data_IF_054617714506
#
_entry.id   IF_054617714506
#
_cell.length_a   1.000
_cell.length_b   1.000
_cell.length_c   1.000
_cell.angle_alpha   90.00
_cell.angle_beta   90.00
_cell.angle_gamma   90.00
#
_symmetry.space_group_name_H-M   'P 1'
#
loop_
_entity.id
_entity.type
_entity.pdbx_description
1 polymer ?
#
# COMPACT_ATOMS: atom_id res chain seq x y z
N UNK A 1 3.40 -11.72 -25.17
CA UNK A 1 3.22 -11.36 -23.58
C UNK A 1 1.69 -12.31 -22.30
N UNK A 2 2.16 -12.43 -21.46
CA UNK A 2 1.18 -13.55 -20.33
C UNK A 2 -0.01 -12.14 -20.04
N UNK A 3 -0.78 -12.26 -20.50
CA UNK A 3 -2.19 -11.52 -19.97
C UNK A 3 -1.74 -11.85 -18.47
N UNK A 4 -1.51 -11.01 -17.56
CA UNK A 4 -1.30 -11.38 -15.79
C UNK A 4 -3.40 -10.80 -15.10
N UNK A 5 -3.26 -11.24 -14.40
CA UNK A 5 -4.49 -10.80 -13.16
C UNK A 5 -4.39 -9.60 -13.23
N UNK A 6 -3.34 -9.29 -12.37
CA UNK A 6 -2.89 -8.30 -11.33
C UNK A 6 -1.18 -7.54 -11.83
N UNK A 7 -1.38 -6.21 -12.16
CA UNK A 7 -0.21 -5.35 -12.27
C UNK A 7 -0.07 -4.33 -11.38
N UNK A 8 0.51 -3.93 -10.66
CA UNK A 8 0.86 -2.60 -9.72
C UNK A 8 2.24 -1.95 -10.49
N UNK A 9 2.11 -0.41 -10.41
CA UNK A 9 2.59 0.10 -10.47
C UNK A 9 2.90 1.49 -9.46
N UNK A 10 4.21 1.35 -8.73
CA UNK A 10 4.40 2.41 -8.26
C UNK A 10 6.06 2.73 -7.49
N UNK A 11 6.25 2.73 -6.46
CA UNK A 11 8.01 2.86 -6.07
C UNK A 11 8.22 1.65 -5.61
N UNK A 12 9.56 1.27 -5.65
CA UNK A 12 10.05 -0.19 -5.23
C UNK A 12 11.24 0.89 -4.22
N UNK A 13 11.55 -0.02 -3.30
CA UNK A 13 12.47 0.49 -2.27
C UNK A 13 13.78 -0.78 -1.26
N UNK A 14 14.84 -0.04 -0.85
CA UNK A 14 14.98 -1.02 0.06
C UNK A 14 14.72 -0.17 1.63
N UNK A 15 13.89 -0.95 2.20
CA UNK A 15 14.01 -0.85 3.76
C UNK A 15 15.10 -1.04 4.39
N UNK A 16 15.68 -0.06 5.30
CA UNK A 16 16.60 -0.53 6.44
C UNK A 16 15.79 -0.41 7.75
N UNK A 17 15.58 -1.29 8.11
CA UNK A 17 14.82 -0.93 9.68
C UNK A 17 16.05 -0.49 11.09
N UNK A 18 16.14 0.39 11.49
CA UNK A 18 17.18 0.42 12.61
C UNK A 18 16.69 0.29 14.04
N UNK A 19 16.43 -0.44 14.76
CA UNK A 19 16.07 -0.65 16.18
C UNK A 19 16.85 0.63 17.00
N UNK A 20 16.31 1.16 17.40
CA UNK A 20 16.90 2.43 18.49
C UNK A 20 17.05 2.27 19.82
N UNK A 21 17.82 2.37 20.37
CA UNK A 21 17.49 2.28 22.41
C UNK A 21 17.72 3.17 22.51
N UNK A 22 17.91 4.65 22.28
CA UNK A 22 18.10 5.40 22.58
C UNK A 22 17.40 6.66 21.59
N UNK A 23 16.24 7.80 22.66
CA UNK A 23 15.98 8.86 21.81
C UNK A 23 14.90 9.19 22.80
N UNK A 24 13.76 10.15 22.33
CA UNK A 24 12.41 10.62 23.01
C UNK A 24 11.73 11.22 22.00
N UNK A 25 10.32 10.93 22.20
CA UNK A 25 9.02 11.78 21.52
C UNK A 25 9.01 12.81 22.23
N UNK A 26 8.84 13.43 21.90
CA UNK A 26 8.13 14.89 22.42
C UNK A 26 6.78 14.49 22.00
N UNK A 27 5.62 15.92 23.23
CA UNK A 27 4.10 15.69 22.92
C UNK A 27 3.55 16.47 21.93
N UNK A 28 3.86 17.75 22.03
CA UNK A 28 3.50 18.60 20.62
C UNK A 28 4.52 19.48 20.34
N UNK A 29 4.67 19.65 18.79
CA UNK A 29 4.45 18.68 18.04
C UNK A 29 5.11 16.93 18.32
N UNK A 30 4.91 15.79 17.62
CA UNK A 30 5.14 14.66 17.94
C UNK A 30 6.27 14.56 17.63
N UNK A 31 7.47 14.57 17.66
CA UNK A 31 8.83 14.68 16.77
C UNK A 31 9.94 13.29 18.01
N UNK A 32 10.50 12.77 17.36
CA UNK A 32 11.66 11.91 17.74
C UNK A 32 12.74 12.51 17.42
N UNK A 33 13.38 12.64 19.20
CA UNK A 33 14.33 13.36 19.11
C UNK A 33 15.46 12.32 19.76
N UNK A 34 16.74 13.26 19.11
CA UNK A 34 18.37 12.01 19.42
C UNK A 34 19.27 12.99 20.00
N UNK A 35 20.08 12.74 20.66
CA UNK A 35 21.25 13.52 21.01
C UNK A 35 22.02 14.02 19.77
N UNK A 36 22.54 15.09 19.64
CA UNK A 36 23.49 16.26 18.68
C UNK A 36 24.48 15.49 18.75
N UNK A 37 25.68 14.97 17.74
CA UNK A 37 26.89 15.24 17.81
C UNK A 37 27.07 14.18 18.54
N UNK A 38 26.61 12.89 18.44
CA UNK A 38 27.04 12.10 19.46
C UNK A 38 27.27 10.36 18.94
N UNK A 39 27.58 9.74 19.44
CA UNK A 39 27.11 8.45 18.85
C UNK A 39 26.03 7.40 19.91
N UNK A 40 25.04 7.51 19.28
CA UNK A 40 24.07 6.26 19.81
C UNK A 40 23.82 5.28 19.67
N UNK A 41 24.02 3.88 20.01
CA UNK A 41 23.83 2.49 19.57
C UNK A 41 22.05 2.26 19.40
N UNK A 42 22.52 1.31 18.69
CA UNK A 42 21.29 0.59 18.22
C UNK A 42 20.99 0.14 18.42
N UNK A 43 19.93 -1.40 18.70
CA UNK A 43 19.54 -3.00 18.88
C UNK A 43 20.16 -3.86 17.92
N UNK A 44 19.46 -3.61 16.83
CA UNK A 44 19.81 -4.44 15.63
C UNK A 44 19.36 -3.58 14.16
N UNK A 45 19.92 -4.07 13.08
CA UNK A 45 19.30 -3.36 11.90
C UNK A 45 19.12 -4.77 10.78
N UNK A 46 17.58 -4.52 9.92
CA UNK A 46 17.49 -5.46 9.00
C UNK A 46 17.14 -4.68 7.45
N UNK A 47 17.88 -5.06 6.58
CA UNK A 47 17.49 -4.88 5.29
C UNK A 47 16.33 -5.63 4.81
N UNK A 48 15.23 -5.07 3.93
CA UNK A 48 14.03 -5.59 3.39
C UNK A 48 14.06 -5.08 1.73
N UNK A 49 14.45 -5.78 1.39
CA UNK A 49 14.73 -5.28 -0.19
C UNK A 49 13.37 -5.40 -1.05
N UNK A 50 12.82 -4.88 -1.79
CA UNK A 50 12.16 -4.80 -2.66
C UNK A 50 10.19 -4.90 -2.34
N UNK A 51 10.17 -3.58 -1.08
CA UNK A 51 9.32 -3.62 -0.26
C UNK A 51 8.68 -2.13 -1.01
N UNK A 52 7.77 -1.29 -0.87
CA UNK A 52 7.12 -0.47 -1.18
C UNK A 52 5.71 -0.57 -1.37
N UNK A 53 4.67 0.41 -1.89
CA UNK A 53 3.15 -0.04 -1.80
C UNK A 53 2.53 -1.39 -3.02
N UNK A 54 2.94 -0.92 -4.64
CA UNK A 54 3.29 -1.54 -5.42
C UNK A 54 3.74 -2.68 -4.90
N UNK A 55 4.71 -2.99 -4.78
CA UNK A 55 6.05 -4.56 -4.45
C UNK A 55 5.01 -5.05 -3.37
N UNK A 56 4.82 -4.83 -2.28
CA UNK A 56 3.93 -5.00 -1.62
C UNK A 56 2.35 -5.59 -1.96
N UNK A 57 1.95 -5.00 -2.98
CA UNK A 57 0.72 -5.09 -3.52
C UNK A 57 1.07 -6.19 -4.09
N UNK A 58 1.74 -6.89 -5.20
CA UNK A 58 2.16 -7.26 -6.19
C UNK A 58 2.71 -8.26 -5.36
N UNK A 59 3.60 -8.81 -4.34
CA UNK A 59 3.76 -9.89 -3.19
C UNK A 59 2.46 -10.74 -3.16
N UNK A 60 1.40 -9.00 -2.51
CA UNK A 60 0.29 -10.14 -1.48
C UNK A 60 -0.53 -10.59 -3.10
N UNK A 61 -0.53 -10.25 -3.97
CA UNK A 61 -0.84 -11.14 -5.36
C UNK A 61 -0.78 -11.88 -5.64
N UNK A 62 0.48 -12.13 -6.05
CA UNK A 62 1.20 -14.02 -5.61
C UNK A 62 0.64 -14.67 -5.12
N UNK A 63 0.94 -14.38 -3.61
CA UNK A 63 0.66 -15.47 -2.82
C UNK A 63 -0.75 -15.15 -2.79
N UNK A 64 -1.63 -14.72 -2.70
CA UNK A 64 -2.92 -14.90 -3.01
C UNK A 64 -3.21 -15.90 -4.19
N UNK A 65 -2.26 -16.27 -5.06
CA UNK A 65 -2.76 -17.17 -6.23
C UNK A 65 -3.32 -16.60 -7.44
N UNK A 66 -2.34 -15.31 -8.03
CA UNK A 66 -2.49 -14.68 -9.04
C UNK A 66 -1.69 -14.60 -10.14
N UNK A 67 -1.38 -14.43 -11.06
CA UNK A 67 -0.40 -13.86 -12.21
C UNK A 67 -0.11 -12.95 -11.58
N UNK A 68 1.48 -12.40 -11.23
CA UNK A 68 1.46 -11.11 -10.80
C UNK A 68 2.33 -10.26 -11.20
N UNK A 69 2.17 -8.86 -11.62
CA UNK A 69 3.03 -7.93 -12.33
C UNK A 69 3.75 -7.05 -11.56
N UNK A 70 4.65 -6.29 -11.89
CA UNK A 70 5.26 -4.94 -11.06
C UNK A 70 5.47 -3.87 -12.38
N UNK A 71 5.08 -2.80 -12.33
CA UNK A 71 6.14 -1.51 -12.97
C UNK A 71 6.52 -0.51 -11.65
N UNK A 72 7.49 -0.80 -12.20
CA UNK A 72 9.00 0.17 -10.94
C UNK A 72 9.73 -0.12 -12.09
N UNK A 73 10.52 1.11 -11.42
CA UNK A 73 12.05 1.86 -11.78
C UNK A 73 13.10 1.35 -10.81
N UNK A 74 14.19 0.96 -11.38
CA UNK A 74 15.62 0.48 -10.09
C UNK A 74 16.88 0.65 -10.82
N UNK A 75 18.17 0.97 -10.08
CA UNK A 75 19.01 1.34 -10.31
C UNK A 75 19.65 0.28 -10.79
N UNK A 76 20.99 0.25 -11.39
CA UNK A 76 21.75 -1.01 -11.69
C UNK A 76 23.02 -1.37 -10.67
N UNK A 77 22.96 -0.97 -9.50
CA UNK A 77 23.14 -0.95 -8.31
C UNK A 77 23.02 -2.69 -7.82
N UNK A 78 23.77 -2.87 -6.58
CA UNK A 78 23.32 -4.24 -5.98
C UNK A 78 22.32 -4.31 -5.56
N UNK A 79 21.24 -3.18 -5.06
CA UNK A 79 19.85 -2.90 -4.43
C UNK A 79 19.02 -3.09 -5.60
N UNK A 80 19.59 -3.16 -6.44
CA UNK A 80 18.28 -3.20 -7.61
C UNK A 80 18.16 -4.76 -7.76
N UNK A 81 19.86 -5.46 -8.07
CA UNK A 81 19.62 -7.04 -7.97
C UNK A 81 19.15 -7.50 -7.09
N UNK A 82 18.86 -7.18 -5.82
CA UNK A 82 18.60 -7.76 -4.33
C UNK A 82 16.84 -7.54 -4.24
N UNK A 83 16.78 -6.79 -5.20
CA UNK A 83 14.63 -6.22 -5.39
C UNK A 83 14.58 -7.55 -6.65
N UNK A 84 15.54 -7.75 -7.82
CA UNK A 84 15.02 -8.42 -8.57
C UNK A 84 14.94 -9.92 -8.17
N UNK A 85 16.27 -10.58 -7.58
CA UNK A 85 15.79 -11.61 -6.89
C UNK A 85 14.86 -11.97 -5.89
N UNK A 86 14.23 -11.16 -5.24
CA UNK A 86 13.60 -11.10 -3.61
C UNK A 86 11.82 -11.10 -4.93
N UNK A 87 11.83 -10.49 -5.65
CA UNK A 87 10.20 -10.48 -6.88
C UNK A 87 10.02 -11.61 -7.54
N UNK A 88 11.63 -12.19 -7.69
CA UNK A 88 11.54 -13.65 -8.10
C UNK A 88 11.17 -14.48 -7.42
N UNK A 89 11.89 -14.93 -6.20
CA UNK A 89 11.65 -15.67 -5.27
C UNK A 89 10.04 -15.34 -4.85
N UNK A 90 9.08 -14.73 -4.87
CA UNK A 90 7.56 -14.06 -4.72
C UNK A 90 7.00 -14.21 -5.89
N UNK A 91 7.86 -14.86 -6.89
CA UNK A 91 6.82 -15.33 -8.45
C UNK A 91 6.07 -14.09 -8.94
N UNK A 92 6.91 -13.08 -8.64
CA UNK A 92 6.38 -11.88 -9.18
C UNK A 92 6.76 -11.15 -10.18
N UNK A 93 6.16 -11.06 -11.62
CA UNK A 93 6.54 -11.03 -12.78
C UNK A 93 7.80 -10.07 -12.66
N UNK A 94 8.71 -9.70 -13.19
CA UNK A 94 9.74 -8.60 -13.56
C UNK A 94 9.99 -8.23 -14.75
N UNK A 95 8.85 -8.79 -15.68
CA UNK A 95 9.17 -8.10 -17.32
C UNK A 95 8.66 -6.65 -17.72
N UNK A 96 8.31 -5.94 -16.56
CA UNK A 96 8.16 -4.66 -16.26
C UNK A 96 8.92 -3.53 -15.54
N UNK A 97 9.78 -4.41 -15.04
CA UNK A 97 10.78 -3.40 -14.45
C UNK A 97 12.24 -2.68 -14.94
N UNK A 98 12.38 -1.77 -14.95
CA UNK A 98 13.06 -1.10 -15.72
C UNK A 98 14.32 -0.70 -15.14
N UNK A 99 15.50 -1.01 -15.31
CA UNK A 99 16.32 -0.96 -14.96
C UNK A 99 17.15 0.14 -15.42
N UNK A 100 17.70 1.38 -14.47
CA UNK A 100 17.92 2.50 -15.24
C UNK A 100 19.84 2.47 -14.83
N UNK A 101 20.96 2.44 -15.83
CA UNK A 101 21.98 2.67 -15.84
C UNK A 101 22.35 3.78 -15.57
N UNK A 102 23.33 3.59 -14.23
CA UNK A 102 23.84 5.03 -13.87
C UNK A 102 23.04 5.33 -12.69
N UNK A 103 21.93 5.15 -12.10
CA UNK A 103 21.22 5.29 -11.28
C UNK A 103 21.42 4.70 -10.15
N UNK A 104 21.02 4.79 -8.41
CA UNK A 104 20.84 3.94 -7.50
C UNK A 104 19.44 3.48 -7.17
N UNK A 105 19.34 2.34 -6.67
CA UNK A 105 17.93 2.06 -6.28
C UNK A 105 17.15 2.37 -4.91
N UNK A 106 16.00 3.42 -5.04
CA UNK A 106 15.60 4.14 -3.68
C UNK A 106 15.45 3.44 -2.67
N UNK A 107 16.29 4.12 -1.33
CA UNK A 107 16.56 3.60 0.05
C UNK A 107 16.39 4.07 1.12
N UNK A 108 15.69 3.43 2.22
CA UNK A 108 14.89 4.04 3.11
C UNK A 108 15.39 3.78 4.58
N UNK A 109 15.90 4.69 5.13
CA UNK A 109 16.31 4.56 6.62
C UNK A 109 14.58 4.72 7.64
N UNK A 110 14.59 3.68 8.11
CA UNK A 110 13.21 3.29 8.98
C UNK A 110 13.69 3.06 10.42
N UNK A 111 13.68 4.37 10.99
CA UNK A 111 13.92 4.40 12.12
C UNK A 111 13.41 3.92 13.48
N UNK A 112 13.13 3.18 13.91
CA UNK A 112 12.32 2.14 14.68
C UNK A 112 12.73 2.51 16.46
N UNK A 113 11.46 3.53 16.52
CA UNK A 113 11.48 3.72 18.70
C UNK A 113 10.24 3.65 18.96
N UNK A 114 10.41 2.19 20.35
CA UNK A 114 9.61 2.12 20.83
C UNK A 114 7.97 1.50 19.91
N UNK A 115 7.07 1.77 19.81
CA UNK A 115 5.67 1.06 19.04
C UNK A 115 5.67 1.80 17.16
N UNK A 116 6.39 2.75 17.11
CA UNK A 116 6.67 3.56 16.03
C UNK A 116 7.60 3.91 15.32
N UNK A 117 7.78 4.38 14.21
CA UNK A 117 8.93 4.71 13.17
C UNK A 117 9.00 6.09 12.75
N UNK A 118 10.10 6.79 12.55
CA UNK A 118 10.18 7.52 11.00
C UNK A 118 11.13 6.99 10.20
N UNK A 119 10.72 7.34 9.15
CA UNK A 119 11.19 7.24 7.85
C UNK A 119 12.23 7.91 6.68
N UNK A 120 12.94 8.23 6.87
CA UNK A 120 13.96 8.97 6.30
C UNK A 120 13.90 8.70 4.51
N UNK A 121 13.59 9.04 3.97
CA UNK A 121 13.22 8.49 2.26
C UNK A 121 14.24 9.54 1.39
N UNK A 122 14.49 8.92 0.79
CA UNK A 122 15.49 9.14 -0.54
C UNK A 122 14.90 8.18 -2.19
N UNK A 123 14.02 9.22 -3.05
CA UNK A 123 13.89 8.78 -4.55
C UNK A 123 14.60 9.27 -5.35
N UNK A 124 14.87 8.51 -6.02
CA UNK A 124 15.86 8.69 -7.07
C UNK A 124 14.76 9.33 -8.53
N UNK A 125 15.13 10.25 -9.26
CA UNK A 125 14.63 11.09 -10.45
C UNK A 125 14.89 9.43 -11.72
N UNK A 126 14.03 9.01 -11.84
CA UNK A 126 13.84 7.75 -12.56
C UNK A 126 13.30 8.87 -14.36
N UNK A 127 13.35 7.98 -15.36
CA UNK A 127 12.68 8.04 -16.47
C UNK A 127 11.70 7.63 -16.55
N UNK A 128 10.59 7.99 -15.80
CA UNK A 128 8.79 7.40 -15.97
C UNK A 128 8.56 7.02 -17.03
N UNK A 129 8.21 5.61 -17.54
CA UNK A 129 7.55 5.85 -18.45
C UNK A 129 6.43 4.43 -18.51
N UNK A 130 5.36 4.52 -19.29
CA UNK A 130 4.86 3.65 -19.07
C UNK A 130 4.63 2.47 -20.22
N UNK A 131 4.83 1.15 -19.50
CA UNK A 131 5.20 0.35 -20.89
C UNK A 131 3.72 -0.19 -21.29
N UNK A 132 3.87 -0.97 -22.46
CA UNK A 132 2.80 -2.33 -23.00
C UNK A 132 2.72 -3.13 -21.89
N UNK A 133 1.18 -2.95 -21.17
CA UNK A 133 1.41 -4.00 -20.25
C UNK A 133 -0.03 -5.52 -20.66
N UNK A 134 -0.20 -4.78 -22.08
CA UNK A 134 -1.31 -5.58 -22.47
C UNK A 134 -2.35 -5.22 -21.72
N UNK A 135 -3.77 -6.28 -21.34
CA UNK A 135 -4.95 -5.82 -20.78
C UNK A 135 -4.79 -6.67 -19.20
N UNK A 136 -4.34 -6.16 -17.83
CA UNK A 136 -4.55 -7.14 -16.62
C UNK A 136 -6.09 -6.86 -16.07
N UNK A 137 -6.36 -7.94 -15.64
CA UNK A 137 -8.06 -7.65 -14.94
C UNK A 137 -7.67 -6.89 -14.09
N UNK A 138 -6.94 -6.31 -13.47
CA UNK A 138 -6.42 -5.45 -12.08
C UNK A 138 -5.08 -4.16 -12.42
N UNK A 139 -5.04 -2.94 -12.57
CA UNK A 139 -3.82 -2.26 -12.38
C UNK A 139 -3.94 -1.49 -10.96
N UNK A 140 -3.00 -1.77 -10.04
CA UNK A 140 -2.87 -1.29 -9.21
C UNK A 140 -2.50 0.06 -8.59
N UNK A 141 -2.43 1.26 -8.32
CA UNK A 141 -2.11 2.81 -9.26
C UNK A 141 -1.50 2.93 -7.35
N UNK A 142 -0.45 2.64 -6.85
CA UNK A 142 0.02 3.51 -5.23
C UNK A 142 1.48 4.66 -5.43
N UNK A 143 2.03 4.62 -4.46
CA UNK A 143 2.62 5.72 -4.28
C UNK A 143 4.17 5.91 -5.73
N UNK A 144 4.12 7.09 -5.88
CA UNK A 144 5.35 7.48 -6.85
C UNK A 144 5.80 8.91 -6.59
N UNK A 145 6.97 8.93 -6.84
CA UNK A 145 8.08 10.29 -6.34
C UNK A 145 7.38 12.08 -6.85
N UNK A 146 8.14 12.93 -6.08
CA UNK A 146 7.29 14.05 -6.20
C UNK A 146 7.42 14.60 -7.31
N UNK A 147 8.29 13.84 -8.83
CA UNK A 147 8.31 14.50 -10.13
C UNK A 147 7.06 14.14 -10.84
N UNK A 148 6.93 12.86 -10.42
CA UNK A 148 5.65 11.90 -11.36
C UNK A 148 4.33 12.16 -11.36
N UNK A 149 4.21 13.38 -11.62
CA UNK A 149 3.15 14.10 -11.93
C UNK A 149 2.20 14.42 -13.58
N UNK A 150 3.73 14.45 -14.56
CA UNK A 150 3.36 14.39 -15.64
C UNK A 150 3.12 12.86 -16.11
N UNK A 151 3.70 12.22 -15.70
CA UNK A 151 3.75 10.67 -16.07
C UNK A 151 2.09 10.15 -15.62
N UNK A 152 1.12 10.53 -14.46
CA UNK A 152 0.32 10.30 -14.19
C UNK A 152 -1.00 10.67 -15.61
N UNK A 153 -0.32 11.47 -16.35
CA UNK A 153 -1.31 11.61 -17.36
C UNK A 153 -1.16 10.55 -18.68
N UNK A 154 0.39 9.92 -18.77
CA UNK A 154 0.31 8.69 -19.72
C UNK A 154 -0.12 7.52 -19.31
N UNK A 155 -0.58 7.71 -17.58
CA UNK A 155 -1.12 6.50 -16.98
C UNK A 155 -2.66 6.81 -16.97
N UNK A 156 -3.06 7.85 -17.43
CA UNK A 156 -4.35 8.03 -17.71
C UNK A 156 -5.19 7.96 -19.19
N UNK A 157 -4.07 8.30 -19.94
CA UNK A 157 -4.15 7.99 -21.43
C UNK A 157 -4.28 6.57 -21.41
N UNK A 158 -3.79 5.59 -21.09
CA UNK A 158 -3.26 4.09 -20.77
C UNK A 158 -4.66 3.35 -20.72
N UNK A 159 -4.73 3.71 -19.25
CA UNK A 159 -6.33 3.52 -18.71
C UNK A 159 -7.68 3.84 -19.40
N UNK A 160 -7.59 5.16 -20.16
CA UNK A 160 -8.74 5.39 -20.97
C UNK A 160 -9.10 4.28 -22.31
N UNK A 161 -7.51 3.62 -23.08
CA UNK A 161 -7.23 3.16 -23.90
C UNK A 161 -7.77 1.57 -23.86
N UNK A 162 -7.58 1.18 -22.43
CA UNK A 162 -8.38 -0.06 -21.83
C UNK A 162 -9.39 0.30 -20.94
N UNK A 163 -10.60 0.37 -21.30
CA UNK A 163 -11.67 0.62 -20.16
C UNK A 163 -11.79 -0.52 -19.69
N UNK A 164 -11.55 -1.97 -20.05
CA UNK A 164 -11.65 -3.36 -19.38
C UNK A 164 -11.19 -3.49 -18.31
N UNK A 165 -9.58 -2.75 -17.97
CA UNK A 165 -8.72 -2.42 -16.86
C UNK A 165 -9.80 -2.46 -15.90
N UNK A 166 -9.56 -2.93 -14.73
CA UNK A 166 -9.85 -2.50 -13.39
C UNK A 166 -9.20 -1.65 -12.74
N UNK A 167 -9.25 -0.25 -12.11
CA UNK A 167 -8.30 0.44 -11.40
C UNK A 167 -8.57 0.14 -9.71
N UNK A 168 -7.45 0.48 -9.56
CA UNK A 168 -7.33 0.53 -7.53
C UNK A 168 -6.20 1.14 -7.52
N UNK A 169 -6.30 2.50 -6.77
CA UNK A 169 -6.06 3.47 -6.95
C UNK A 169 -6.01 3.63 -5.22
N UNK A 170 -4.53 3.62 -4.51
CA UNK A 170 -3.87 3.87 -3.20
C UNK A 170 -3.01 4.85 -3.41
N UNK A 171 -3.31 6.41 -3.21
CA UNK A 171 -2.60 7.07 -3.57
C UNK A 171 -1.06 7.63 -2.28
N UNK A 172 0.20 7.63 -2.75
CA UNK A 172 1.17 7.84 -1.82
C UNK A 172 1.05 9.76 -1.34
N UNK A 173 2.08 10.05 -0.65
CA UNK A 173 2.49 11.43 0.56
C UNK A 173 2.54 12.64 -1.01
N UNK A 174 2.63 12.32 -2.11
CA UNK A 174 3.12 13.54 -3.15
C UNK A 174 1.80 13.40 -4.50
N UNK A 175 1.10 11.97 -4.07
CA UNK A 175 0.05 12.07 -5.06
C UNK A 175 -0.97 12.87 -4.40
N UNK A 176 -1.07 12.67 -3.07
CA UNK A 176 -1.91 13.39 -1.83
C UNK A 176 -1.70 14.80 -2.29
N UNK A 177 -0.22 15.58 -2.27
CA UNK A 177 0.33 16.86 -2.39
C UNK A 177 -0.49 17.67 -3.53
N UNK A 178 -0.21 16.84 -5.17
CA UNK A 178 -1.15 17.33 -6.01
C UNK A 178 -2.06 17.52 -6.14
N UNK A 179 -3.13 16.80 -5.30
CA UNK A 179 -4.42 16.92 -4.99
C UNK A 179 -5.18 16.34 -6.07
N UNK A 180 -6.66 16.41 -5.26
CA UNK A 180 -7.30 15.53 -6.33
C UNK A 180 -8.06 16.44 -7.60
N UNK A 181 -7.57 17.42 -7.79
CA UNK A 181 -8.05 18.18 -8.96
C UNK A 181 -6.95 18.04 -10.17
N UNK A 182 -5.08 17.84 -9.68
CA UNK A 182 -4.69 17.36 -10.78
C UNK A 182 -4.46 15.48 -11.61
N UNK A 183 -5.54 15.04 -10.56
CA UNK A 183 -5.40 13.41 -10.58
C UNK A 183 -6.96 13.37 -10.84
N UNK A 184 -7.65 14.22 -11.50
CA UNK A 184 -8.88 13.85 -11.78
C UNK A 184 -9.64 13.18 -12.70
N UNK A 185 -8.66 12.65 -13.22
CA UNK A 185 -8.47 11.59 -14.49
C UNK A 185 -8.62 10.08 -13.58
N UNK A 186 -7.61 9.87 -13.05
CA UNK A 186 -7.40 9.04 -12.18
C UNK A 186 -8.60 8.51 -10.73
N UNK A 187 -9.04 9.91 -10.32
CA UNK A 187 -9.74 9.81 -9.27
C UNK A 187 -11.38 8.68 -10.27
N UNK A 188 -11.68 9.48 -10.97
CA UNK A 188 -12.44 9.10 -12.03
C UNK A 188 -12.70 7.75 -12.51
N UNK A 189 -11.68 7.49 -13.00
CA UNK A 189 -11.47 5.97 -13.59
C UNK A 189 -11.29 5.37 -12.13
N UNK A 190 -11.18 5.15 -10.81
CA UNK A 190 -10.41 4.88 -9.76
C UNK A 190 -11.86 3.22 -9.74
N UNK A 191 -11.94 2.15 -9.86
CA UNK A 191 -13.05 1.20 -8.76
C UNK A 191 -13.03 1.06 -7.65
N UNK A 192 -11.68 0.92 -6.93
CA UNK A 192 -11.54 0.79 -5.80
C UNK A 192 -10.73 2.31 -5.08
N UNK A 193 -10.97 2.80 -3.84
CA UNK A 193 -9.73 3.87 -3.28
C UNK A 193 -9.93 3.36 -2.17
N UNK A 194 -8.41 3.67 -1.84
CA UNK A 194 -7.90 3.80 -0.35
C UNK A 194 -6.55 4.58 0.13
N UNK A 195 -7.66 4.81 1.23
CA UNK A 195 -6.62 5.54 2.46
C UNK A 195 -6.63 5.42 3.55
N UNK A 196 -6.30 6.08 4.54
CA UNK A 196 -6.57 6.21 5.90
C UNK A 196 -7.83 7.96 6.31
N UNK A 197 -7.82 7.40 7.57
CA UNK A 197 -8.71 8.80 8.06
C UNK A 197 -7.98 10.52 7.78
N UNK A 198 -6.90 10.68 7.99
CA UNK A 198 -6.22 11.27 8.15
C UNK A 198 -5.73 11.53 6.68
N UNK A 199 -5.42 10.55 5.59
CA UNK A 199 -5.21 11.18 4.36
C UNK A 199 -6.38 11.78 3.60
N UNK A 200 -7.78 11.29 3.87
CA UNK A 200 -8.76 11.23 3.68
C UNK A 200 -9.09 12.96 3.81
N UNK A 201 -8.67 13.05 5.30
CA UNK A 201 -8.78 14.47 5.97
C UNK A 201 -8.01 15.70 4.75
N UNK A 202 -6.46 15.15 4.38
CA UNK A 202 -6.16 16.48 3.46
C UNK A 202 -6.52 16.12 1.90
N UNK A 203 -6.85 15.35 1.68
CA UNK A 203 -7.21 15.12 0.53
C UNK A 203 -8.52 15.63 0.12
N UNK A 204 -9.79 16.03 1.35
CA UNK A 204 -11.23 16.79 1.23
C UNK A 204 -10.78 18.23 1.74
N UNK A 205 -9.92 18.42 2.46
CA UNK A 205 -9.17 19.86 3.08
C UNK A 205 -10.15 20.21 3.69
N UNK A 206 -10.38 18.92 5.29
CA UNK A 206 -11.43 19.11 6.38
C UNK A 206 -10.71 18.41 7.51
N UNK A 207 -10.91 18.91 8.77
CA UNK A 207 -10.50 18.19 9.90
C UNK A 207 -11.07 17.74 10.79
N UNK A 208 -12.32 17.18 9.96
CA UNK A 208 -13.56 16.35 10.24
C UNK A 208 -13.14 14.71 10.84
N UNK A 209 -13.35 14.03 11.46
CA UNK A 209 -13.28 12.82 11.65
C UNK A 209 -14.84 11.95 11.25
N UNK A 210 -15.92 12.41 10.79
CA UNK A 210 -16.97 12.48 10.58
C UNK A 210 -17.05 11.08 9.09
N UNK A 211 -16.99 9.59 9.50
CA UNK A 211 -16.50 8.60 9.04
C UNK A 211 -17.61 8.41 7.59
N UNK A 212 -18.75 8.68 7.36
CA UNK A 212 -19.98 9.10 6.73
C UNK A 212 -19.53 10.42 5.84
N UNK A 213 -19.16 11.23 6.15
CA UNK A 213 -19.23 12.75 5.42
C UNK A 213 -17.68 12.20 4.54
N UNK A 214 -16.64 11.56 5.32
CA UNK A 214 -15.30 11.67 4.38
C UNK A 214 -15.49 10.26 3.25
N UNK A 215 -16.08 9.58 3.62
CA UNK A 215 -16.40 8.16 2.84
C UNK A 215 -17.17 8.98 1.53
N UNK A 216 -18.25 9.74 1.45
CA UNK A 216 -18.90 11.05 0.83
C UNK A 216 -17.83 11.54 0.21
N UNK A 217 -17.30 12.41 0.48
CA UNK A 217 -16.40 13.31 0.39
C UNK A 217 -15.66 12.54 -0.84
N UNK A 218 -14.68 11.54 -0.26
CA UNK A 218 -13.77 10.98 -1.36
C UNK A 218 -15.08 10.29 -2.84
N UNK A 219 -15.98 9.81 -2.69
CA UNK A 219 -16.78 9.21 -3.48
C UNK A 219 -17.36 10.33 -4.47
N UNK A 220 -17.55 11.44 -4.02
CA UNK A 220 -17.90 12.78 -5.24
C UNK A 220 -16.66 13.18 -6.08
N UNK A 221 -15.32 12.88 -5.49
CA UNK A 221 -13.51 13.08 -6.61
C UNK A 221 -13.79 11.89 -7.63
N UNK A 222 -15.05 10.96 -7.91
CA UNK A 222 -15.17 10.14 -8.79
C UNK A 222 -14.95 8.36 -8.45
N UNK A 223 -14.21 8.29 -7.64
CA UNK A 223 -14.08 6.14 -7.12
C UNK A 223 -15.61 6.04 -7.01
N UNK A 224 -15.61 4.89 -7.54
CA UNK A 224 -16.74 3.73 -7.36
C UNK A 224 -16.99 3.47 -6.08
N UNK A 225 -15.81 3.11 -5.38
CA UNK A 225 -15.68 2.55 -3.86
C UNK A 225 -14.99 2.87 -3.21
N UNK A 226 -14.69 3.78 -2.17
CA UNK A 226 -14.17 4.45 -1.29
C UNK A 226 -13.84 3.46 -0.31
N UNK A 227 -12.35 3.06 0.54
CA UNK A 227 -12.60 2.74 1.44
C UNK A 227 -11.47 3.08 2.51
N UNK A 228 -11.79 3.69 3.23
CA UNK A 228 -11.03 4.22 4.52
C UNK A 228 -10.52 3.30 5.79
N UNK A 229 -9.41 3.23 6.18
CA UNK A 229 -8.79 2.55 7.55
C UNK A 229 -8.51 3.58 8.10
N UNK A 230 -9.01 2.68 9.76
CA UNK A 230 -8.25 4.09 11.01
C UNK A 230 -7.63 3.19 11.68
N UNK A 231 -6.87 2.42 11.51
CA UNK A 231 -5.66 1.61 12.47
C UNK A 231 -6.80 0.73 13.26
N UNK A 232 -5.80 1.16 14.52
CA UNK A 232 -7.49 -0.07 14.97
C UNK A 232 -8.18 0.14 15.66
N UNK A 233 -9.04 1.23 14.55
CA UNK A 233 -10.52 1.57 15.12
C UNK A 233 -11.04 0.71 13.37
N UNK A 234 -10.21 -0.10 12.28
CA UNK A 234 -10.35 -1.03 11.71
C UNK A 234 -10.27 -0.04 10.43
N UNK A 235 -11.94 -0.35 9.56
CA UNK A 235 -11.94 -0.38 8.38
C UNK A 235 -13.48 0.34 7.91
N UNK A 236 -13.62 1.28 7.15
CA UNK A 236 -15.17 1.91 6.58
C UNK A 236 -15.18 1.63 4.66
N UNK A 237 -16.10 1.44 4.54
CA UNK A 237 -16.72 1.51 3.26
C UNK A 237 -18.27 1.31 2.54
N UNK A 238 -18.63 1.67 1.70
CA UNK A 238 -20.12 1.13 1.31
C UNK A 238 -20.23 -0.43 0.74
N UNK A 239 -21.71 -0.75 1.73
CA UNK A 239 -22.22 -2.20 1.08
C UNK A 239 -23.61 -1.64 1.42
N UNK A 240 -23.97 -2.38 -0.54
CA UNK A 240 -25.50 -1.75 -0.27
C UNK A 240 -25.89 0.05 -0.28
N UNK A 241 -24.99 0.84 -0.70
CA UNK A 241 -24.64 2.19 -0.75
C UNK A 241 -25.28 2.89 0.45
N UNK A 242 -24.87 2.09 1.76
CA UNK A 242 -25.10 2.55 3.11
C UNK A 242 -23.31 2.36 3.62
N UNK A 243 -22.93 3.28 4.24
CA UNK A 243 -21.66 3.53 4.94
C UNK A 243 -22.18 1.97 6.36
N UNK A 244 -20.45 1.31 5.98
CA UNK A 244 -20.61 0.34 7.00
C UNK A 244 -18.84 0.11 7.54
N UNK A 245 -18.68 -0.26 8.58
CA UNK A 245 -17.71 -0.17 9.63
C UNK A 245 -17.57 -2.16 10.17
N UNK A 246 -15.96 -2.16 9.57
CA UNK A 246 -15.48 -3.46 10.41
C UNK A 246 -14.67 -3.11 11.15
N UNK A 247 -14.53 -4.03 12.32
CA UNK A 247 -13.18 -3.68 13.38
C UNK A 247 -12.36 -4.36 12.79
N UNK A 248 -11.04 -4.36 13.13
CA UNK A 248 -9.87 -5.18 13.16
C UNK A 248 -10.31 -6.79 13.46
N UNK A 249 -9.64 -7.23 12.80
CA UNK A 249 -9.39 -8.92 13.22
C UNK A 249 -9.30 -8.61 14.97
N UNK A 250 -9.89 -9.38 15.65
CA UNK A 250 -9.23 -9.66 16.99
C UNK A 250 -8.14 -10.50 16.85
N UNK A 251 -7.31 -9.92 17.64
CA UNK A 251 -6.11 -10.93 17.54
C UNK A 251 -5.30 -10.64 19.37
N UNK A 252 -4.78 -12.16 19.96
CA UNK A 252 -4.18 -11.77 21.28
C UNK A 252 -2.81 -10.57 20.98
N UNK A 253 -2.13 -11.16 20.02
CA UNK A 253 -0.83 -10.18 20.14
C UNK A 253 -1.11 -8.76 19.60
N UNK A 254 0.36 -7.74 20.65
CA UNK A 254 0.10 -6.80 20.37
C UNK A 254 0.46 -6.44 19.02
N UNK A 255 0.47 -5.37 17.73
CA UNK A 255 1.35 -5.42 16.86
C UNK A 255 2.67 -4.90 17.15
N UNK A 256 3.51 -5.97 16.52
CA UNK A 256 5.21 -5.88 16.89
C UNK A 256 5.34 -4.22 16.10
N UNK A 257 4.63 -4.35 14.60
CA UNK A 257 5.38 -3.45 13.72
C UNK A 257 4.27 -3.30 12.65
N UNK A 258 4.46 -1.53 12.17
CA UNK A 258 3.04 -1.57 11.52
C UNK A 258 3.44 -1.53 10.23
N UNK A 259 4.52 -1.11 9.99
CA UNK A 259 4.42 -1.14 8.08
C UNK A 259 4.07 -2.05 7.60
N UNK A 260 3.38 -1.64 6.06
CA UNK A 260 2.91 -2.24 5.49
C UNK A 260 1.48 -2.88 5.60
N UNK A 261 0.65 -2.16 6.67
CA UNK A 261 -0.61 -3.05 7.48
C UNK A 261 -1.50 -2.10 6.37
N UNK A 262 -1.55 -1.46 6.22
CA UNK A 262 -2.15 -0.32 4.55
C UNK A 262 -2.17 -1.22 3.76
N UNK A 263 -1.14 -1.85 3.18
CA UNK A 263 -0.63 -2.30 2.12
C UNK A 263 -1.18 -3.46 1.73
N UNK A 264 -1.21 -4.20 2.88
CA UNK A 264 -2.12 -5.37 3.11
C UNK A 264 -3.23 -5.82 2.63
N UNK A 265 -4.06 -4.74 3.83
CA UNK A 265 -5.29 -4.38 3.69
C UNK A 265 -6.36 -4.23 1.93
N UNK A 266 -4.97 -3.33 1.83
CA UNK A 266 -5.46 -2.82 0.29
C UNK A 266 -5.71 -3.25 -0.75
N UNK A 267 -4.37 -4.63 -0.78
CA UNK A 267 -3.83 -5.24 -1.96
C UNK A 267 -5.16 -6.62 -1.74
N UNK A 268 -5.58 -7.25 -0.51
CA UNK A 268 -6.04 -8.33 0.11
C UNK A 268 -6.97 -8.38 -0.37
N UNK A 269 -7.64 -6.82 0.11
CA UNK A 269 -9.31 -6.31 -0.06
C UNK A 269 -9.26 -6.19 -2.01
N UNK A 270 -8.64 -5.75 -2.80
CA UNK A 270 -8.74 -5.67 -4.36
C UNK A 270 -8.69 -6.89 -4.82
N UNK A 271 -8.02 -8.01 -4.28
CA UNK A 271 -8.07 -9.00 -4.98
C UNK A 271 -9.04 -10.20 -4.70
N UNK A 272 -9.50 -10.15 -3.56
CA UNK A 272 -10.85 -10.62 -2.96
C UNK A 272 -11.72 -10.04 -3.90
N UNK A 273 -11.88 -8.61 -4.23
CA UNK A 273 -13.15 -8.23 -5.19
C UNK A 273 -12.89 -8.81 -6.27
N UNK A 274 -11.03 -8.86 -7.21
CA UNK A 274 -10.53 -9.63 -7.92
C UNK A 274 -11.50 -10.99 -8.57
N UNK A 275 -11.65 -11.76 -7.47
CA UNK A 275 -11.85 -13.37 -7.47
C UNK A 275 -13.38 -13.16 -7.20
N UNK A 276 -14.07 -11.82 -7.14
CA UNK A 276 -15.71 -12.34 -7.04
C UNK A 276 -16.23 -12.50 -5.85
N UNK A 277 -15.60 -12.11 -4.85
CA UNK A 277 -16.16 -11.86 -3.52
C UNK A 277 -16.80 -10.74 -2.89
N UNK A 278 -17.63 -10.79 -2.18
CA UNK A 278 -18.67 -9.53 -1.66
C UNK A 278 -17.56 -8.51 -0.56
N UNK A 279 -18.20 -7.31 -1.02
CA UNK A 279 -17.18 -6.12 -0.31
C UNK A 279 -16.91 -6.57 1.43
N UNK A 280 -18.44 -7.52 2.49
CA UNK A 280 -18.00 -7.53 3.63
C UNK A 280 -16.84 -8.63 3.69
N UNK A 281 -17.03 -9.70 2.74
CA UNK A 281 -15.80 -10.50 2.80
C UNK A 281 -14.69 -9.93 2.31
N UNK A 282 -14.14 -8.35 1.42
CA UNK A 282 -13.23 -8.49 1.00
C UNK A 282 -12.62 -7.35 2.28
N UNK A 283 -13.56 -6.97 2.92
CA UNK A 283 -13.02 -6.11 4.17
C UNK A 283 -12.32 -7.37 5.29
N UNK A 284 -12.73 -8.42 5.52
CA UNK A 284 -12.33 -9.10 6.41
C UNK A 284 -10.99 -9.74 5.76
N UNK A 285 -10.78 -10.33 4.44
CA UNK A 285 -9.72 -10.55 4.32
C UNK A 285 -8.50 -9.59 4.20
N UNK A 286 -9.00 -8.22 4.17
CA UNK A 286 -8.14 -7.53 4.36
C UNK A 286 -7.57 -7.26 5.37
N UNK A 287 -8.51 -7.10 6.43
CA UNK A 287 -8.24 -7.20 7.88
C UNK A 287 -7.80 -8.06 8.78
N UNK A 288 -7.52 -9.34 8.46
CA UNK A 288 -7.06 -10.53 8.96
C UNK A 288 -5.29 -10.29 7.92
N UNK A 289 -5.13 -10.15 6.94
CA UNK A 289 -4.02 -9.70 6.52
C UNK A 289 -2.92 -8.76 7.13
N UNK A 290 -3.72 -7.88 7.09
CA UNK A 290 -2.82 -6.35 7.94
C UNK A 290 -2.58 -6.85 8.79
N UNK A 291 -3.93 -7.45 9.86
CA UNK A 291 -2.99 -8.11 11.28
C UNK A 291 -2.02 -8.82 11.75
N UNK A 292 -1.88 -9.69 10.43
CA UNK A 292 -0.70 -10.87 10.42
C UNK A 292 0.65 -10.14 9.89
N UNK A 293 0.46 -9.34 9.23
CA UNK A 293 1.67 -8.69 8.63
C UNK A 293 2.74 -7.52 9.93
N UNK A 294 1.22 -7.22 10.96
CA UNK A 294 1.68 -6.75 12.24
C UNK A 294 2.06 -7.25 13.40
N UNK A 295 2.57 -9.09 13.13
CA UNK A 295 3.20 -9.47 13.69
C UNK A 295 5.01 -9.38 13.30
N UNK A 296 5.20 -8.69 12.42
CA UNK A 296 6.81 -8.71 11.65
C UNK A 296 7.23 -7.72 11.37
N UNK A 297 8.62 -8.10 11.47
CA UNK A 297 9.09 -6.55 10.70
C UNK A 297 9.58 -6.50 9.27
N UNK A 298 8.70 -5.21 8.61
CA UNK A 298 9.08 -5.03 7.04
C UNK A 298 7.29 -5.82 6.86
N UNK A 299 7.11 -5.27 5.73
CA UNK A 299 5.30 -5.07 4.95
C UNK A 299 5.43 -6.43 4.30
N UNK A 300 6.12 -7.30 4.19
CA UNK A 300 5.74 -8.84 3.15
C UNK A 300 6.01 -9.84 3.97
N UNK A 301 7.16 -10.01 4.81
CA UNK A 301 6.70 -11.12 6.52
C UNK A 301 5.89 -12.42 6.37
N UNK A 302 4.59 -11.26 6.52
CA UNK A 302 3.33 -11.48 7.52
C UNK A 302 2.47 -11.54 6.03
N UNK A 303 2.52 -11.28 5.06
CA UNK A 303 1.41 -11.65 4.31
C UNK A 303 1.40 -12.90 3.67
N UNK A 304 -0.18 -13.26 3.66
CA UNK A 304 -0.58 -14.70 3.50
C UNK A 304 -0.32 -15.42 2.32
N UNK A 305 -0.78 -16.74 2.29
CA UNK A 305 -0.77 -17.65 1.43
C UNK A 305 -2.41 -17.64 1.03
N UNK A 306 -3.20 -17.78 -0.26
CA UNK A 306 -4.56 -17.92 -0.22
C UNK A 306 -5.50 -18.90 0.96
N UNK A 307 -4.66 -20.14 1.34
CA UNK A 307 -4.85 -21.39 2.39
C UNK A 307 -4.68 -20.86 3.63
N UNK A 308 -3.48 -19.93 3.71
CA UNK A 308 -3.35 -19.59 5.41
C UNK A 308 -4.78 -18.60 5.67
N UNK A 309 -4.62 -17.18 4.92
CA UNK A 309 -5.98 -16.43 5.23
C UNK A 309 -7.61 -17.11 5.19
N UNK A 310 -7.67 -18.22 4.38
CA UNK A 310 -9.12 -19.65 4.45
C UNK A 310 -9.25 -19.70 5.61
N UNK A 311 -7.35 -20.29 6.41
CA UNK A 311 -7.69 -20.66 7.81
C UNK A 311 -8.25 -19.64 8.69
N UNK A 312 -8.33 -18.53 8.66
CA UNK A 312 -8.48 -17.49 9.83
C UNK A 312 -9.58 -17.02 9.56
N UNK A 313 -10.06 -16.91 8.01
CA UNK A 313 -11.45 -16.77 7.84
C UNK A 313 -12.56 -18.00 8.38
N UNK A 314 -11.97 -19.13 8.14
CA UNK A 314 -13.05 -20.39 9.38
C UNK A 314 -12.84 -20.35 10.87
N UNK A 315 -11.63 -19.69 11.48
CA UNK A 315 -11.92 -19.31 12.75
C UNK A 315 -12.50 -18.10 13.14
N UNK A 316 -12.83 -17.19 12.37
CA UNK A 316 -13.35 -16.27 12.52
C UNK A 316 -14.34 -16.05 13.84
N UNK A 317 -14.40 -15.05 14.76
CA UNK A 317 -15.23 -14.92 16.04
C UNK A 317 -16.63 -14.35 15.72
N UNK A 318 -17.47 -15.11 16.45
CA UNK A 318 -18.60 -14.85 16.03
C UNK A 318 -19.07 -13.50 16.44
N UNK A 319 -20.13 -13.41 15.40
CA UNK A 319 -20.54 -11.69 15.06
C UNK A 319 -19.50 -10.71 14.69
N UNK A 320 -18.04 -11.27 13.84
CA UNK A 320 -17.34 -10.39 13.44
C UNK A 320 -17.51 -10.36 11.80
N UNK A 321 -18.21 -9.32 11.92
CA UNK A 321 -18.63 -8.96 10.48
C UNK A 321 -19.26 -7.20 10.96
N UNK A 322 -19.06 -6.83 8.87
CA UNK A 322 -19.28 -5.61 8.97
C UNK A 322 -20.78 -5.18 9.16
N UNK A 323 -20.69 -3.71 9.71
CA UNK A 323 -22.03 -3.40 10.56
C UNK A 323 -22.37 -2.17 9.75
N UNK A 324 -23.69 -1.68 9.54
CA UNK A 324 -24.04 0.12 9.17
C UNK A 324 -23.45 0.91 10.21
N UNK A 325 -23.43 2.27 10.01
CA UNK A 325 -22.81 2.77 10.69
C UNK A 325 -23.78 4.46 10.32
#
# INVERSE_FOLDING_TARGET
MKNLDFVALGDIVIDSFIRLQQGHVTENPKELCMPYGTKIPFEFAEEVPAVGNSANASVSAARLGLSSGLIVNIGDDQHGKECIERLTQEKVSTEFVAINKGFTTNYHYVLWFEQDRTILIKHEDYPLRMPDIGSPKMFYLSSLGEKSLPFHTDIADYLEAHPEIRLVFQPGTYQIKFGAKALERIYKRAELFFCNVEEAQIILGTDSRDIPTLLAGIKNLGPKLPVITDGPDGSYTYIDGKPHHLPIYPDDKPAYERTGAGDAFASTFSIAILKGLDVGTAMKHGSINSMSVCEYVGAQKGLMTDEKLESYMKKQPEGWDARVI
#
